data_IF_642025081414
#
_entry.id   IF_642025081414
#
_cell.length_a   1.000
_cell.length_b   1.000
_cell.length_c   1.000
_cell.angle_alpha   90.00
_cell.angle_beta   90.00
_cell.angle_gamma   90.00
#
_symmetry.space_group_name_H-M   'P 1'
#
loop_
_entity.id
_entity.type
_entity.pdbx_description
1 polymer ?
#
# COMPACT_ATOMS: atom_id res chain seq x y z
N UNK A 1 -8.88 -4.12 -22.29
CA UNK A 1 -7.54 -4.53 -22.77
C UNK A 1 -7.44 -5.66 -21.63
N UNK A 2 -6.86 -6.82 -22.07
CA UNK A 2 -6.61 -8.02 -21.26
C UNK A 2 -5.14 -7.62 -20.22
N UNK A 3 -5.75 -7.50 -19.03
CA UNK A 3 -4.45 -7.65 -18.21
C UNK A 3 -3.66 -8.19 -18.19
N UNK A 4 -2.20 -7.85 -18.77
CA UNK A 4 -1.06 -8.67 -18.84
C UNK A 4 -0.69 -9.04 -17.48
N UNK A 5 -0.18 -10.29 -17.28
CA UNK A 5 0.28 -10.81 -16.21
C UNK A 5 1.22 -9.73 -15.34
N UNK A 6 1.43 -10.02 -14.14
CA UNK A 6 2.55 -9.08 -13.77
C UNK A 6 3.66 -9.88 -14.10
N UNK A 7 4.21 -10.95 -13.57
CA UNK A 7 5.35 -11.47 -14.18
C UNK A 7 6.00 -11.46 -15.53
N UNK A 8 4.92 -11.22 -16.73
CA UNK A 8 5.84 -10.93 -18.06
C UNK A 8 5.54 -9.49 -18.10
N UNK A 9 5.31 -8.30 -17.39
CA UNK A 9 5.42 -7.22 -17.52
C UNK A 9 7.13 -6.86 -16.90
N UNK A 10 7.24 -7.96 -15.81
CA UNK A 10 9.01 -7.72 -15.00
C UNK A 10 10.14 -8.72 -16.17
N UNK A 11 9.27 -9.61 -16.47
CA UNK A 11 10.41 -10.09 -17.74
C UNK A 11 10.30 -8.96 -18.96
N UNK A 12 9.98 -8.84 -19.51
CA UNK A 12 9.57 -7.51 -20.84
C UNK A 12 10.47 -6.21 -20.46
N UNK A 13 10.25 -5.85 -19.28
CA UNK A 13 11.17 -4.66 -18.73
C UNK A 13 11.77 -5.27 -17.79
N UNK A 14 13.40 -5.21 -17.62
CA UNK A 14 14.27 -5.47 -16.60
C UNK A 14 14.66 -4.33 -16.18
N UNK A 15 15.07 -4.30 -14.72
CA UNK A 15 15.48 -3.39 -14.00
C UNK A 15 16.70 -2.82 -14.67
N UNK A 16 17.64 -4.08 -15.17
CA UNK A 16 19.09 -4.30 -15.69
C UNK A 16 19.81 -3.12 -15.09
N UNK A 17 20.64 -1.90 -15.20
CA UNK A 17 21.28 -0.78 -14.97
C UNK A 17 20.87 0.51 -14.56
N UNK A 18 19.10 0.48 -14.53
CA UNK A 18 18.90 1.37 -13.69
C UNK A 18 18.35 2.03 -12.82
N UNK A 19 19.45 1.00 -11.96
CA UNK A 19 19.37 0.89 -10.28
C UNK A 19 20.58 1.41 -10.48
N UNK A 20 21.76 1.21 -11.54
CA UNK A 20 23.45 1.34 -11.07
C UNK A 20 23.47 2.99 -10.22
N UNK A 21 22.87 4.16 -10.70
CA UNK A 21 23.40 5.19 -10.35
C UNK A 21 23.03 5.39 -8.65
N UNK A 22 21.92 4.94 -8.07
CA UNK A 22 21.59 4.74 -6.87
C UNK A 22 22.25 3.91 -5.95
N UNK A 23 22.77 2.64 -6.56
CA UNK A 23 23.73 1.64 -5.92
C UNK A 23 25.36 2.27 -6.06
N UNK A 24 25.68 3.34 -6.86
CA UNK A 24 27.04 3.64 -6.61
C UNK A 24 26.65 4.94 -5.62
N UNK A 25 25.38 5.82 -5.66
CA UNK A 25 25.18 6.77 -4.48
C UNK A 25 25.24 5.72 -3.29
N UNK A 26 25.49 4.63 -2.91
CA UNK A 26 25.18 3.64 -1.68
C UNK A 26 26.67 3.70 -1.84
N UNK A 27 27.41 3.30 -2.23
CA UNK A 27 28.81 3.19 -1.76
C UNK A 27 29.57 4.48 -1.58
N UNK A 28 29.23 6.17 -1.99
CA UNK A 28 29.48 7.21 -1.79
C UNK A 28 29.43 7.63 -0.05
N UNK A 29 28.31 6.98 0.34
CA UNK A 29 27.18 7.11 1.59
C UNK A 29 28.12 6.55 2.47
N UNK A 30 28.41 5.24 2.40
CA UNK A 30 29.39 4.50 2.88
C UNK A 30 30.71 5.08 3.28
N UNK A 31 31.68 5.28 2.02
CA UNK A 31 32.65 6.33 2.11
C UNK A 31 32.56 6.99 2.90
N UNK A 32 32.19 8.16 2.64
CA UNK A 32 31.81 9.22 3.72
C UNK A 32 31.59 9.08 4.86
N UNK A 33 30.93 8.30 5.22
CA UNK A 33 30.80 7.51 6.67
C UNK A 33 32.22 6.63 7.43
N UNK A 34 32.81 6.52 6.37
CA UNK A 34 33.92 5.28 6.84
C UNK A 34 33.34 4.08 7.34
N UNK A 35 32.02 3.54 6.56
CA UNK A 35 31.92 1.98 6.90
C UNK A 35 32.03 1.41 6.07
N UNK A 36 31.81 0.02 6.11
CA UNK A 36 31.95 -1.31 5.29
C UNK A 36 30.85 -1.05 4.49
N UNK A 37 30.46 -0.87 3.25
CA UNK A 37 29.47 -1.16 2.07
C UNK A 37 28.88 -2.14 1.86
N UNK A 38 28.01 -2.92 3.36
CA UNK A 38 27.96 -3.99 3.54
C UNK A 38 26.13 -3.51 3.32
N UNK A 39 25.23 -4.27 3.16
CA UNK A 39 23.58 -4.68 3.21
C UNK A 39 23.07 -4.06 4.37
N UNK A 40 23.53 -4.69 5.75
CA UNK A 40 23.97 -4.62 7.18
C UNK A 40 24.11 -2.72 7.55
N UNK A 41 25.15 -2.04 6.22
CA UNK A 41 25.19 -0.63 6.70
C UNK A 41 24.00 0.26 6.60
N UNK A 42 22.97 0.11 6.07
CA UNK A 42 21.96 0.69 6.36
C UNK A 42 20.93 0.46 7.37
N UNK A 43 21.42 -0.11 8.22
CA UNK A 43 20.90 0.05 9.77
C UNK A 43 21.53 0.74 10.66
N UNK A 44 23.15 0.88 9.98
CA UNK A 44 23.92 2.39 10.05
C UNK A 44 23.81 3.63 9.72
N UNK A 45 22.70 3.97 9.00
CA UNK A 45 22.49 4.77 8.46
C UNK A 45 21.40 5.62 10.01
N UNK A 46 21.74 6.96 9.55
CA UNK A 46 20.67 8.28 10.90
C UNK A 46 19.43 7.93 10.11
N UNK A 47 18.59 8.80 10.41
CA UNK A 47 17.26 9.00 9.97
C UNK A 47 17.22 9.72 9.10
N UNK A 48 17.96 10.84 8.79
CA UNK A 48 17.65 11.76 7.27
C UNK A 48 18.68 11.14 6.69
N UNK A 49 19.88 10.57 6.38
CA UNK A 49 20.65 10.04 5.56
C UNK A 49 19.86 8.45 4.75
N UNK A 50 19.01 7.80 5.98
CA UNK A 50 18.23 6.96 5.30
C UNK A 50 16.68 7.37 4.40
N UNK A 51 16.62 8.85 4.77
CA UNK A 51 15.17 9.75 4.44
C UNK A 51 15.66 9.93 2.54
N UNK A 52 16.72 10.50 2.86
CA UNK A 52 17.42 10.85 1.50
C UNK A 52 18.09 10.05 0.67
N UNK A 53 18.35 9.03 0.72
CA UNK A 53 18.80 7.39 0.75
C UNK A 53 17.71 7.10 -0.47
N UNK A 54 16.48 6.72 0.93
CA UNK A 54 15.06 6.35 0.24
C UNK A 54 14.78 7.11 -1.17
N UNK A 55 14.63 8.60 -1.15
CA UNK A 55 14.44 9.06 -1.54
C UNK A 55 15.04 9.13 -3.31
N UNK A 56 16.49 8.85 -3.38
CA UNK A 56 17.13 8.42 -4.62
C UNK A 56 16.75 7.22 -4.87
N UNK A 57 16.02 6.20 -4.07
CA UNK A 57 15.45 4.77 -4.90
C UNK A 57 14.35 5.25 -5.39
N UNK A 58 13.72 6.21 -4.89
CA UNK A 58 12.17 6.17 -5.61
C UNK A 58 11.91 6.97 -7.19
N UNK A 59 13.13 7.99 -6.83
CA UNK A 59 13.39 8.58 -7.95
C UNK A 59 13.94 7.58 -9.19
N UNK A 60 15.14 6.99 -8.69
CA UNK A 60 15.30 6.05 -9.68
C UNK A 60 14.47 4.65 -10.12
N UNK A 61 13.48 4.39 -9.16
CA UNK A 61 12.50 3.30 -9.44
C UNK A 61 11.04 4.24 -10.32
N UNK A 62 11.41 5.01 -10.39
CA UNK A 62 9.92 6.14 -10.96
C UNK A 62 10.32 6.13 -12.57
N UNK A 63 12.01 5.87 -12.89
CA UNK A 63 11.77 6.27 -14.27
C UNK A 63 12.37 5.05 -14.67
N UNK A 64 12.06 3.90 -14.23
CA UNK A 64 11.88 2.61 -14.90
C UNK A 64 10.57 1.99 -15.59
N UNK A 65 11.12 1.20 -16.96
CA UNK A 65 9.70 1.23 -17.55
C UNK A 65 8.69 0.38 -16.95
N UNK A 66 9.14 -0.65 -16.32
CA UNK A 66 8.13 -1.38 -15.34
C UNK A 66 7.04 -0.39 -14.64
N UNK A 67 7.40 0.72 -14.05
CA UNK A 67 6.87 1.52 -12.93
C UNK A 67 5.53 2.10 -13.61
N UNK A 68 5.49 1.94 -15.04
CA UNK A 68 4.36 3.00 -15.61
C UNK A 68 3.61 1.77 -16.38
N UNK A 69 4.13 0.80 -16.26
CA UNK A 69 3.31 -0.97 -16.68
C UNK A 69 2.86 -1.75 -15.64
N UNK A 70 3.75 -1.90 -14.09
CA UNK A 70 2.48 -1.92 -13.32
C UNK A 70 1.61 -1.73 -12.61
N UNK A 71 0.67 -2.35 -12.17
CA UNK A 71 -0.40 -1.72 -12.00
C UNK A 71 -0.32 -1.06 -10.37
N UNK A 72 -0.92 -0.09 -10.22
CA UNK A 72 -1.08 0.13 -8.80
C UNK A 72 -1.67 -0.76 -7.82
N UNK A 73 -1.18 -0.41 -6.45
CA UNK A 73 -1.32 -1.43 -5.38
C UNK A 73 -3.06 -0.78 -4.78
N UNK A 74 -3.09 0.60 -5.02
CA UNK A 74 -4.70 0.81 -5.03
C UNK A 74 -5.43 0.65 -6.99
N UNK A 75 -6.25 0.14 -6.58
CA UNK A 75 -7.12 -0.58 -8.14
C UNK A 75 -7.54 0.65 -8.77
N UNK A 76 -6.67 1.83 -8.83
CA UNK A 76 -6.51 2.79 -9.89
C UNK A 76 -4.92 3.94 -10.25
N UNK A 77 -4.53 3.68 -11.31
CA UNK A 77 -3.35 4.10 -11.54
C UNK A 77 -2.19 3.40 -11.81
N UNK A 78 -1.18 3.29 -12.10
CA UNK A 78 0.66 2.50 -12.03
C UNK A 78 1.09 2.81 -10.46
N UNK A 79 2.08 1.55 -10.32
CA UNK A 79 3.13 1.64 -9.75
C UNK A 79 3.78 3.18 -9.10
N UNK A 80 4.23 3.98 -10.92
CA UNK A 80 4.80 4.81 -10.39
C UNK A 80 4.00 5.81 -9.69
N UNK A 81 2.28 6.29 -9.54
CA UNK A 81 2.01 7.17 -8.94
C UNK A 81 1.90 6.98 -7.93
N UNK A 82 2.33 5.96 -7.17
CA UNK A 82 1.69 4.81 -5.94
C UNK A 82 4.08 5.23 -5.50
N UNK A 83 4.52 5.00 -6.25
CA UNK A 83 6.01 5.50 -5.80
C UNK A 83 6.42 6.72 -5.48
N UNK A 84 5.68 7.90 -5.92
CA UNK A 84 5.44 9.24 -5.61
C UNK A 84 4.71 9.37 -4.58
N UNK A 85 3.68 8.95 -4.40
CA UNK A 85 2.87 8.74 -2.86
C UNK A 85 3.85 8.88 -2.05
N UNK A 86 4.27 7.66 -2.17
CA UNK A 86 5.55 7.23 -0.87
C UNK A 86 6.86 8.53 -0.69
N UNK A 87 6.88 8.51 -2.27
CA UNK A 87 8.25 9.32 -1.74
C UNK A 87 7.90 11.29 -1.44
N UNK A 88 6.35 11.47 -1.47
CA UNK A 88 5.40 12.49 -0.63
C UNK A 88 5.51 12.15 0.63
N UNK A 89 5.27 10.99 1.16
CA UNK A 89 5.01 10.49 2.75
C UNK A 89 6.57 10.52 3.30
N UNK A 90 7.04 10.30 2.48
CA UNK A 90 8.73 10.88 3.31
C UNK A 90 9.19 12.46 4.11
N UNK A 91 7.70 13.04 3.73
CA UNK A 91 8.39 14.82 4.15
C UNK A 91 7.32 14.54 5.97
N UNK A 92 6.79 13.22 5.96
CA UNK A 92 6.06 13.21 7.26
C UNK A 92 7.35 12.64 8.32
N UNK A 93 6.64 13.44 9.49
CA UNK A 93 7.24 13.38 10.61
C UNK A 93 7.04 11.62 11.20
N UNK A 94 5.98 10.99 11.10
CA UNK A 94 5.63 9.83 11.63
C UNK A 94 5.65 8.81 10.82
N UNK A 95 6.31 9.18 9.66
CA UNK A 95 6.85 8.01 8.81
C UNK A 95 7.93 6.94 9.23
N UNK A 96 7.08 5.86 9.42
CA UNK A 96 7.76 4.93 10.09
C UNK A 96 9.13 4.18 8.91
N UNK A 97 10.61 4.55 8.78
CA UNK A 97 11.72 4.54 8.14
C UNK A 97 12.16 2.50 7.71
N UNK A 98 11.93 2.58 9.02
CA UNK A 98 12.20 1.00 9.32
C UNK A 98 12.00 0.15 8.29
N UNK A 99 11.09 0.44 7.92
CA UNK A 99 9.91 -0.55 6.55
C UNK A 99 10.61 -0.63 5.58
N UNK A 100 11.44 0.97 5.05
CA UNK A 100 11.75 0.76 4.16
C UNK A 100 13.21 0.48 3.67
N UNK A 101 13.51 -0.31 4.76
CA UNK A 101 14.84 -1.37 5.11
C UNK A 101 14.56 -2.52 3.59
N UNK A 102 14.02 -3.40 4.19
CA UNK A 102 13.44 -4.54 3.08
C UNK A 102 13.15 -4.13 1.91
N UNK A 103 12.56 -2.89 1.83
CA UNK A 103 13.08 -2.53 -0.10
C UNK A 103 13.99 -2.18 -0.63
N UNK A 104 15.23 -1.10 0.22
CA UNK A 104 16.45 -0.79 0.14
C UNK A 104 17.25 -2.37 -0.47
N UNK A 105 17.02 -3.50 0.42
CA UNK A 105 17.62 -4.75 1.02
C UNK A 105 18.21 -5.18 -0.57
N UNK A 106 17.26 -5.51 -1.41
CA UNK A 106 16.56 -6.16 -2.63
C UNK A 106 17.80 -5.56 -3.86
N UNK A 107 17.50 -3.86 -3.72
CA UNK A 107 17.92 -3.27 -4.98
C UNK A 107 19.14 -2.75 -4.62
N UNK A 108 19.93 -3.05 -3.01
CA UNK A 108 21.45 -3.06 -3.23
C UNK A 108 22.03 -4.61 -3.64
N UNK A 109 21.56 -5.90 -3.46
CA UNK A 109 22.06 -6.78 -3.69
C UNK A 109 22.40 -6.97 -5.16
N UNK A 110 23.32 -8.16 -5.30
CA UNK A 110 24.03 -8.37 -6.29
C UNK A 110 23.81 -9.93 -6.55
N UNK A 111 23.53 -10.58 -6.94
CA UNK A 111 22.39 -10.23 -8.28
C UNK A 111 21.47 -9.34 -8.10
N UNK A 112 20.65 -8.71 -8.97
CA UNK A 112 19.73 -8.21 -8.65
C UNK A 112 18.51 -9.52 -8.96
N UNK A 113 17.05 -9.47 -8.05
CA UNK A 113 16.15 -9.77 -8.36
C UNK A 113 14.93 -8.76 -8.31
N UNK A 114 14.32 -8.19 -9.60
CA UNK A 114 13.30 -7.43 -10.28
C UNK A 114 11.99 -7.80 -9.83
N UNK A 115 11.61 -8.92 -9.77
CA UNK A 115 10.82 -9.46 -9.17
C UNK A 115 10.52 -9.35 -7.91
N UNK A 116 11.53 -9.71 -6.68
CA UNK A 116 11.46 -9.04 -5.57
C UNK A 116 11.24 -7.75 -5.07
N UNK A 117 11.85 -6.94 -5.48
CA UNK A 117 12.20 -5.30 -5.54
C UNK A 117 10.75 -4.92 -6.17
N UNK A 118 10.10 -5.49 -7.06
CA UNK A 118 8.66 -5.03 -7.06
C UNK A 118 7.44 -5.35 -6.72
N UNK A 119 7.71 -6.79 -5.76
CA UNK A 119 6.98 -7.26 -4.55
C UNK A 119 6.98 -6.11 -3.46
N UNK A 120 8.35 -6.01 -3.16
CA UNK A 120 8.76 -4.91 -1.71
C UNK A 120 8.23 -3.55 -2.07
N UNK A 121 8.01 -3.23 -3.10
CA UNK A 121 7.09 -1.83 -3.68
C UNK A 121 5.96 -1.88 -3.02
N UNK A 122 5.31 -3.08 -3.66
CA UNK A 122 4.01 -3.33 -3.07
C UNK A 122 3.45 -3.58 -1.63
N UNK A 123 4.78 -3.82 -1.23
CA UNK A 123 4.48 -4.69 0.88
C UNK A 123 4.62 -3.10 1.14
N UNK A 124 4.93 -2.38 0.92
CA UNK A 124 5.26 -1.02 1.53
C UNK A 124 4.38 -0.17 1.14
N UNK A 125 3.27 -0.34 0.15
CA UNK A 125 2.13 0.44 -0.14
C UNK A 125 0.76 0.15 0.53
N UNK A 126 1.08 -0.97 0.78
CA UNK A 126 -0.56 -1.42 1.76
C UNK A 126 -0.65 -0.96 2.82
N UNK A 127 -1.76 -0.07 2.99
CA UNK A 127 -2.23 0.66 4.25
C UNK A 127 -1.75 -0.06 5.31
N UNK A 128 -0.90 0.79 6.61
CA UNK A 128 -0.75 0.14 7.47
C UNK A 128 -1.16 0.03 8.76
N UNK A 129 -2.61 0.93 8.37
CA UNK A 129 -3.07 1.38 9.96
C UNK A 129 -4.19 0.22 10.32
N UNK A 130 -3.67 -0.81 10.06
CA UNK A 130 -3.86 -2.34 11.33
C UNK A 130 -4.74 -2.93 9.51
N UNK A 131 -4.47 -3.99 9.48
CA UNK A 131 -6.00 -5.71 9.15
C UNK A 131 -6.90 -5.18 9.36
N UNK A 132 -7.42 -5.05 9.06
CA UNK A 132 -9.37 -4.67 9.25
C UNK A 132 -9.84 -5.86 9.63
N UNK A 133 -9.55 -6.71 9.83
CA UNK A 133 -9.38 -8.38 10.63
C UNK A 133 -8.92 -7.79 12.48
N UNK A 134 -7.97 -7.06 12.71
CA UNK A 134 -7.54 -6.60 13.78
C UNK A 134 -8.12 -5.75 14.74
N UNK A 135 -8.97 -5.57 14.08
CA UNK A 135 -10.33 -4.36 14.48
C UNK A 135 -11.48 -5.61 15.24
N UNK A 136 -11.56 -5.84 16.28
CA UNK A 136 -12.96 -6.24 16.64
C UNK A 136 -14.19 -5.67 16.35
N UNK A 137 -14.87 -5.86 15.59
CA UNK A 137 -16.41 -5.25 14.91
C UNK A 137 -17.10 -4.41 15.77
N UNK A 138 -16.55 -3.54 16.62
CA UNK A 138 -17.16 -2.91 17.45
C UNK A 138 -17.51 -1.18 17.12
N UNK A 139 -18.93 -0.88 17.24
CA UNK A 139 -19.09 0.46 16.75
C UNK A 139 -18.12 1.27 17.33
N UNK A 140 -17.43 1.82 18.15
CA UNK A 140 -16.61 2.45 19.28
C UNK A 140 -14.92 2.91 17.70
N UNK A 141 -14.86 2.06 17.01
CA UNK A 141 -13.73 2.19 16.08
C UNK A 141 -14.21 2.32 15.00
N UNK A 142 -15.38 2.32 14.42
CA UNK A 142 -15.77 2.57 13.25
C UNK A 142 -15.53 4.12 12.57
N UNK A 143 -15.24 5.27 13.67
CA UNK A 143 -15.18 6.70 13.37
C UNK A 143 -13.72 6.80 13.21
N UNK A 144 -13.13 6.02 13.60
CA UNK A 144 -11.66 6.27 13.98
C UNK A 144 -11.23 5.80 12.85
N UNK A 145 -11.59 4.55 12.48
CA UNK A 145 -11.15 3.75 10.98
C UNK A 145 -11.30 4.64 9.56
N UNK A 146 -12.66 5.26 9.61
CA UNK A 146 -13.78 5.87 9.07
C UNK A 146 -12.24 7.08 8.51
N UNK A 147 -11.49 7.81 9.74
CA UNK A 147 -10.57 8.30 9.62
C UNK A 147 -9.42 8.53 8.90
N UNK A 148 -9.29 7.47 9.63
CA UNK A 148 -7.79 6.76 9.03
C UNK A 148 -8.14 6.24 7.27
N UNK A 149 -8.42 5.97 7.11
CA UNK A 149 -9.49 4.99 5.85
C UNK A 149 -9.63 6.43 4.50
N UNK A 150 -10.08 7.33 5.44
CA UNK A 150 -10.40 8.53 3.96
C UNK A 150 -8.80 8.94 4.17
N UNK A 151 -7.73 8.98 4.87
CA UNK A 151 -6.42 9.69 5.26
C UNK A 151 -5.40 8.41 4.38
N UNK A 152 -5.40 7.64 4.69
CA UNK A 152 -4.87 7.07 3.75
C UNK A 152 -5.16 6.26 1.76
N UNK A 153 -6.61 6.35 1.90
CA UNK A 153 -7.43 5.86 0.57
C UNK A 153 -7.96 7.30 -0.19
N UNK A 154 -7.28 8.40 -0.06
CA UNK A 154 -7.80 9.44 -0.39
C UNK A 154 -9.29 9.58 -0.63
N UNK A 155 -10.17 10.45 -1.39
CA UNK A 155 -11.69 10.57 -0.61
C UNK A 155 -12.13 9.37 -1.57
N UNK A 156 -12.16 8.23 -0.84
CA UNK A 156 -13.38 6.84 -1.08
C UNK A 156 -14.56 7.81 -0.75
N UNK A 157 -15.71 7.78 -1.65
CA UNK A 157 -16.86 7.93 -0.78
C UNK A 157 -17.37 6.78 -0.46
N UNK A 158 -17.04 6.82 1.15
CA UNK A 158 -17.02 6.26 1.87
C UNK A 158 -19.04 5.86 2.40
N UNK A 159 -19.74 6.74 2.13
CA UNK A 159 -20.69 6.61 1.69
C UNK A 159 -21.60 7.03 0.18
N UNK A 160 -21.82 5.69 -0.41
CA UNK A 160 -22.79 6.11 -1.65
C UNK A 160 -24.12 6.37 -1.00
N UNK A 161 -24.32 7.71 -1.60
CA UNK A 161 -25.68 8.39 -1.55
C UNK A 161 -26.39 7.04 -2.21
N UNK A 162 -27.80 6.95 -1.69
CA UNK A 162 -28.66 5.32 -2.25
C UNK A 162 -27.70 4.76 -2.47
N UNK A 163 -27.15 4.00 -1.60
CA UNK A 163 -26.44 2.33 -1.73
C UNK A 163 -27.45 1.42 -1.49
N UNK A 164 -28.01 1.18 -0.85
CA UNK A 164 -29.62 0.04 -1.38
C UNK A 164 -29.80 0.00 -2.45
N UNK A 165 -30.40 1.38 -3.06
CA UNK A 165 -30.82 1.47 -4.04
C UNK A 165 -30.11 1.45 -5.56
N UNK A 166 -28.96 1.83 -5.23
CA UNK A 166 -27.80 1.75 -6.19
C UNK A 166 -27.60 -0.43 -6.25
N UNK A 167 -27.50 -0.50 -5.24
CA UNK A 167 -26.57 -2.32 -4.80
C UNK A 167 -27.76 -3.12 -5.48
N UNK A 168 -29.35 -2.71 -4.84
CA UNK A 168 -29.78 -3.95 -4.77
C UNK A 168 -31.13 -3.43 -5.92
N UNK A 169 -31.43 -2.53 -6.55
CA UNK A 169 -32.24 -2.12 -7.25
C UNK A 169 -33.08 -3.28 -8.35
N UNK A 170 -31.88 -4.56 -8.33
CA UNK A 170 -32.59 -5.33 -9.49
C UNK A 170 -32.47 -6.50 -8.49
N UNK A 171 -32.65 -6.82 -6.96
CA UNK A 171 -33.30 -7.67 -6.49
C UNK A 171 -34.76 -7.32 -6.09
N UNK A 172 -35.82 -8.04 -6.93
CA UNK A 172 -37.35 -7.40 -6.60
C UNK A 172 -37.44 -8.53 -5.11
N UNK A 173 -38.39 -7.58 -4.56
CA UNK A 173 -39.09 -7.92 -2.91
C UNK A 173 -38.06 -8.08 -1.78
N UNK A 174 -36.96 -7.60 -1.70
CA UNK A 174 -35.83 -7.33 -1.03
C UNK A 174 -36.16 -7.01 0.05
N UNK A 175 -36.88 -5.35 0.09
CA UNK A 175 -37.37 -4.87 1.37
C UNK A 175 -38.37 -5.58 2.05
N UNK A 176 -39.36 -6.16 1.47
CA UNK A 176 -39.99 -6.89 1.97
C UNK A 176 -39.89 -8.29 2.76
N UNK A 177 -38.65 -9.39 2.10
CA UNK A 177 -38.13 -10.02 2.81
C UNK A 177 -37.54 -9.84 3.46
N UNK A 178 -36.67 -8.60 3.49
CA UNK A 178 -35.93 -8.16 4.71
C UNK A 178 -36.42 -7.87 5.90
N UNK A 179 -38.15 -7.37 5.78
CA UNK A 179 -38.68 -6.79 6.67
C UNK A 179 -39.34 -8.25 7.18
N UNK A 180 -39.53 -9.31 6.99
CA UNK A 180 -40.30 -10.41 6.89
C UNK A 180 -39.45 -11.40 7.97
N UNK A 181 -37.65 -11.14 7.59
CA UNK A 181 -36.91 -11.82 7.92
C UNK A 181 -36.84 -11.08 9.53
N UNK A 182 -36.57 -9.97 9.72
CA UNK A 182 -36.30 -9.33 10.84
C UNK A 182 -37.30 -8.95 11.63
N UNK A 183 -38.84 -9.01 11.08
CA UNK A 183 -39.98 -8.79 11.95
C UNK A 183 -39.78 -10.48 12.66
N UNK A 184 -39.35 -11.38 12.26
CA UNK A 184 -39.65 -13.26 12.97
C UNK A 184 -38.61 -13.15 13.86
N UNK A 185 -37.25 -12.26 13.83
CA UNK A 185 -36.66 -12.31 15.07
C UNK A 185 -36.62 -11.29 16.02
N UNK A 186 -37.17 -10.28 16.18
CA UNK A 186 -38.20 -9.62 17.04
C UNK A 186 -39.49 -9.86 17.65
N UNK A 187 -40.46 -10.43 17.55
CA UNK A 187 -41.35 -11.93 17.73
C UNK A 187 -40.97 -13.25 18.26
N UNK A 188 -39.98 -13.69 18.21
CA UNK A 188 -39.48 -14.98 18.52
C UNK A 188 -39.14 -14.65 20.52
N UNK A 189 -39.45 -15.93 20.91
CA UNK A 189 -38.94 -15.97 22.25
C UNK A 189 -37.48 -15.56 22.64
N UNK A 190 -36.89 -15.16 22.04
CA UNK A 190 -35.35 -14.43 22.42
C UNK A 190 -35.21 -13.60 21.47
N UNK A 191 -35.47 -12.38 21.70
CA UNK A 191 -34.83 -11.09 20.28
C UNK A 191 -33.19 -11.45 20.60
N UNK A 192 -32.67 -11.22 19.23
CA UNK A 192 -31.32 -11.18 19.39
C UNK A 192 -31.03 -10.04 18.55
N UNK A 193 -31.95 -9.21 18.53
CA UNK A 193 -31.68 -7.41 18.68
C UNK A 193 -33.05 -6.88 19.34
N UNK A 194 -32.03 -5.93 20.41
CA UNK A 194 -33.26 -4.82 21.06
C UNK A 194 -33.22 -3.76 20.19
N UNK A 195 -34.69 -2.94 19.97
CA UNK A 195 -34.47 -1.95 19.26
C UNK A 195 -33.96 -0.71 20.50
N UNK A 196 -32.99 -0.39 20.60
CA UNK A 196 -32.63 1.20 20.42
C UNK A 196 -32.19 2.05 20.18
#
# INVERSE_FOLDING_TARGET
>A
MADQPRSKIIEDNPIGNGLDTFRASFNTVCADRDIPCTLDALGQLDQEALRNFTRTFLRAAQNLPAADLLPATTRRGTLRSDLLRLELSLDSDDFDLDRIKPLLNPALANPLDDALIWDRVHDVQTPWLRKTSSFANSSEYREYINNVLKEELSPIYIRLPDFHKIYFSDVPNLETVSKTFFKSYLEGNNPLFSND
#
